data_IF_129802164898
#
_entry.id   IF_129802164898
#
_cell.length_a   1.000
_cell.length_b   1.000
_cell.length_c   1.000
_cell.angle_alpha   90.00
_cell.angle_beta   90.00
_cell.angle_gamma   90.00
#
_symmetry.space_group_name_H-M   'P 1'
#
loop_
_entity.id
_entity.type
_entity.pdbx_description
1 polymer ?
#
# COMPACT_ATOMS: atom_id res chain seq x y z
N UNK A 1 8.37 19.35 -11.27
CA UNK A 1 7.41 18.70 -12.03
C UNK A 1 7.01 17.40 -10.78
N UNK A 2 7.90 16.72 -10.57
CA UNK A 2 7.36 15.21 -9.85
C UNK A 2 7.03 15.75 -8.12
N UNK A 3 7.77 16.60 -8.12
CA UNK A 3 6.99 17.46 -6.33
C UNK A 3 5.93 17.58 -6.59
N UNK A 4 5.50 18.10 -7.58
CA UNK A 4 4.08 18.22 -7.89
C UNK A 4 2.89 17.46 -7.81
N UNK A 5 3.27 16.54 -8.56
CA UNK A 5 2.80 14.95 -9.01
C UNK A 5 2.77 14.54 -7.13
N UNK A 6 3.55 14.11 -6.58
CA UNK A 6 3.73 13.42 -5.06
C UNK A 6 2.96 14.28 -4.18
N UNK A 7 2.82 15.55 -4.04
CA UNK A 7 2.37 16.64 -3.56
C UNK A 7 0.81 16.56 -3.32
N UNK A 8 0.46 16.79 -4.47
CA UNK A 8 -0.74 17.22 -4.98
C UNK A 8 -2.08 15.66 -5.22
N UNK A 9 -0.49 14.63 -6.04
CA UNK A 9 -1.60 13.08 -5.68
C UNK A 9 -2.03 12.93 -4.71
N UNK A 10 -0.73 13.00 -3.84
CA UNK A 10 -1.09 12.77 -2.21
C UNK A 10 -2.22 13.65 -1.50
N UNK A 11 -2.36 14.64 -2.02
CA UNK A 11 -3.29 15.29 -1.25
C UNK A 11 -4.86 15.05 -1.49
N UNK A 12 -5.01 14.83 -3.25
CA UNK A 12 -6.27 14.53 -3.45
C UNK A 12 -6.46 13.16 -3.18
N UNK A 13 -5.69 12.10 -3.09
CA UNK A 13 -5.78 10.75 -2.49
C UNK A 13 -6.27 10.62 -1.37
N UNK A 14 -5.46 11.40 -0.25
CA UNK A 14 -6.07 11.18 0.86
C UNK A 14 -6.72 12.41 1.13
N UNK A 15 -7.33 13.59 0.62
CA UNK A 15 -8.51 14.03 0.71
C UNK A 15 -9.69 13.21 0.24
N UNK A 16 -9.75 11.83 -0.68
CA UNK A 16 -10.77 10.80 -1.07
C UNK A 16 -11.17 10.15 -0.35
N UNK A 17 -9.60 9.47 0.18
CA UNK A 17 -9.78 8.12 0.99
C UNK A 17 -10.23 8.57 2.87
N UNK A 18 -9.72 9.40 3.19
CA UNK A 18 -9.25 9.39 4.93
C UNK A 18 -10.94 8.95 5.10
N UNK A 19 -12.10 9.34 4.72
CA UNK A 19 -13.69 9.06 5.02
C UNK A 19 -14.17 8.01 4.63
N UNK A 20 -13.32 7.35 3.78
CA UNK A 20 -14.48 6.65 2.55
C UNK A 20 -15.07 5.44 3.03
N UNK A 21 -14.41 4.72 3.85
CA UNK A 21 -15.20 3.74 4.62
C UNK A 21 -15.88 3.97 5.34
N UNK A 22 -16.11 5.20 6.04
CA UNK A 22 -17.66 5.27 6.67
C UNK A 22 -18.58 6.39 5.64
N UNK A 23 -18.20 6.88 4.73
CA UNK A 23 -19.08 7.23 3.64
C UNK A 23 -19.66 5.49 3.02
N UNK A 24 -18.87 4.69 2.54
CA UNK A 24 -19.46 3.75 2.47
C UNK A 24 -20.41 2.08 3.63
N UNK A 25 -19.62 2.86 4.65
CA UNK A 25 -20.98 1.84 5.82
C UNK A 25 -22.29 3.03 6.08
N UNK A 26 -22.04 4.21 5.99
CA UNK A 26 -23.35 5.27 6.47
C UNK A 26 -23.93 5.50 5.95
N UNK A 27 -23.47 6.12 4.43
CA UNK A 27 -24.01 6.63 3.10
C UNK A 27 -24.74 5.26 2.29
N UNK A 28 -23.67 4.70 1.96
CA UNK A 28 -24.10 3.64 1.26
C UNK A 28 -24.89 2.74 1.51
N UNK A 29 -24.61 2.35 2.75
CA UNK A 29 -24.88 1.47 3.65
C UNK A 29 -24.28 -0.23 3.24
N UNK A 30 -23.10 -0.03 2.85
CA UNK A 30 -22.61 -1.47 2.31
C UNK A 30 -22.11 -2.46 4.08
N UNK A 31 -22.33 -3.57 3.86
CA UNK A 31 -22.35 -4.58 4.81
C UNK A 31 -21.29 -5.07 5.20
N UNK A 32 -20.57 -5.47 5.88
CA UNK A 32 -19.47 -5.74 6.40
C UNK A 32 -18.58 -6.74 5.02
N UNK A 33 -19.18 -7.83 4.05
CA UNK A 33 -18.76 -8.62 3.61
C UNK A 33 -18.61 -7.57 2.04
N UNK A 34 -19.62 -6.91 1.87
CA UNK A 34 -19.14 -5.71 0.29
C UNK A 34 -18.30 -4.84 0.61
N UNK A 35 -17.88 -4.52 1.69
CA UNK A 35 -16.83 -3.27 2.48
C UNK A 35 -15.76 -4.30 2.00
N UNK A 36 -15.27 -5.30 2.45
CA UNK A 36 -14.43 -6.08 1.95
C UNK A 36 -14.16 -6.66 0.74
N UNK A 37 -15.12 -6.87 0.10
CA UNK A 37 -15.10 -7.06 -1.48
C UNK A 37 -14.89 -6.15 -2.15
N UNK A 38 -14.97 -5.20 -1.96
CA UNK A 38 -14.67 -3.78 -2.42
C UNK A 38 -13.08 -3.62 -2.69
N UNK A 39 -12.26 -3.82 -1.04
CA UNK A 39 -11.28 -4.29 -1.45
C UNK A 39 -10.47 -5.69 -2.24
N UNK A 40 -10.86 -6.71 -2.06
CA UNK A 40 -10.49 -7.84 -2.16
C UNK A 40 -10.76 -7.63 -4.33
N UNK A 41 -11.70 -7.06 -4.77
CA UNK A 41 -11.81 -6.64 -6.17
C UNK A 41 -10.56 -5.64 -6.40
N UNK A 42 -10.01 -4.63 -5.61
CA UNK A 42 -9.37 -3.69 -5.76
C UNK A 42 -7.85 -4.38 -6.26
N UNK A 43 -7.56 -5.02 -5.16
CA UNK A 43 -6.14 -5.98 -5.22
C UNK A 43 -6.01 -7.37 -6.74
N UNK A 44 -7.67 -7.48 -7.01
CA UNK A 44 -7.80 -8.38 -8.08
C UNK A 44 -7.20 -7.91 -9.04
N UNK A 45 -7.76 -6.54 -9.35
CA UNK A 45 -7.78 -5.73 -10.67
C UNK A 45 -6.43 -5.30 -10.37
N UNK A 46 -5.45 -4.69 -9.68
CA UNK A 46 -4.08 -4.32 -9.45
C UNK A 46 -3.66 -5.52 -10.11
N UNK A 47 -3.77 -6.58 -9.07
CA UNK A 47 -2.76 -7.68 -9.11
C UNK A 47 -2.70 -8.05 -10.82
N UNK A 48 -4.07 -8.43 -11.98
CA UNK A 48 -3.99 -9.08 -13.24
C UNK A 48 -3.36 -7.86 -14.17
N UNK A 49 -3.80 -6.37 -13.76
CA UNK A 49 -3.52 -5.19 -14.59
C UNK A 49 -2.15 -4.83 -14.60
N UNK A 50 -1.23 -4.90 -13.36
CA UNK A 50 0.28 -4.42 -13.24
C UNK A 50 0.94 -4.67 -13.74
N UNK A 51 1.23 -5.99 -14.67
CA UNK A 51 2.18 -6.60 -15.76
C UNK A 51 1.81 -6.26 -16.83
N UNK A 52 0.61 -5.84 -17.37
CA UNK A 52 0.26 -5.27 -18.87
C UNK A 52 0.23 -3.75 -18.51
N UNK A 53 -0.34 -3.14 -18.22
CA UNK A 53 0.14 -1.74 -17.97
C UNK A 53 1.71 -1.18 -17.68
N UNK A 54 2.47 -2.29 -16.28
CA UNK A 54 3.92 -1.17 -16.95
C UNK A 54 4.73 -2.18 -18.16
N UNK A 55 4.51 -3.12 -18.77
CA UNK A 55 4.45 -3.26 -20.61
C UNK A 55 4.49 -1.85 -21.18
N UNK A 56 2.77 -1.73 -20.79
CA UNK A 56 2.68 -0.58 -22.21
C UNK A 56 2.69 0.79 -21.88
N UNK A 57 3.67 1.07 -20.26
CA UNK A 57 4.27 2.35 -20.03
C UNK A 57 5.74 2.46 -21.00
N UNK A 58 6.60 1.06 -21.30
CA UNK A 58 7.73 0.95 -21.05
C UNK A 58 7.59 0.97 -22.92
N UNK A 59 6.60 0.51 -23.98
CA UNK A 59 6.73 0.13 -24.74
C UNK A 59 6.14 1.84 -25.66
N UNK A 60 4.66 2.12 -24.89
CA UNK A 60 3.97 3.38 -25.52
C UNK A 60 4.77 4.46 -25.47
N UNK A 61 4.32 4.73 -23.99
CA UNK A 61 5.13 6.32 -23.06
C UNK A 61 4.73 6.14 -21.67
N UNK A 62 5.70 6.57 -21.08
CA UNK A 62 5.44 6.59 -19.65
C UNK A 62 4.33 8.24 -18.80
N UNK A 63 4.82 8.89 -19.94
CA UNK A 63 4.29 10.26 -19.89
C UNK A 63 2.24 10.27 -20.15
N UNK A 64 2.55 9.54 -21.06
CA UNK A 64 0.94 8.74 -21.69
C UNK A 64 0.02 8.10 -20.49
N UNK A 65 0.53 6.82 -19.65
CA UNK A 65 0.68 6.24 -18.79
C UNK A 65 0.54 6.44 -17.79
N UNK A 66 0.59 7.92 -17.10
CA UNK A 66 1.00 8.31 -16.21
C UNK A 66 -0.41 9.47 -16.35
N UNK A 67 -0.67 10.56 -16.95
CA UNK A 67 -1.75 11.36 -17.72
C UNK A 67 -2.81 10.40 -17.57
N UNK A 68 -2.93 9.16 -18.38
CA UNK A 68 -4.33 8.44 -18.47
C UNK A 68 -4.47 7.82 -17.03
N UNK A 69 -3.61 7.41 -16.41
CA UNK A 69 -3.83 6.72 -14.82
C UNK A 69 -4.49 8.15 -13.72
N UNK A 70 -3.91 9.10 -13.98
CA UNK A 70 -4.13 10.26 -13.50
C UNK A 70 -5.99 10.30 -13.98
N UNK A 71 -6.42 10.23 -15.23
CA UNK A 71 -7.70 10.33 -15.23
C UNK A 71 -8.44 10.12 -15.13
N UNK A 72 -8.30 8.41 -14.92
CA UNK A 72 -9.39 7.18 -14.91
C UNK A 72 -9.27 7.22 -13.13
N UNK A 73 -8.47 7.63 -12.53
CA UNK A 73 -8.44 7.69 -10.73
C UNK A 73 -9.35 8.69 -10.71
N UNK A 74 -9.42 10.13 -11.35
CA UNK A 74 -10.39 11.14 -10.95
C UNK A 74 -11.84 10.49 -11.26
N UNK A 75 -11.59 10.03 -12.20
CA UNK A 75 -13.38 9.55 -13.10
C UNK A 75 -13.62 8.10 -12.22
N UNK A 76 -13.03 7.60 -11.49
CA UNK A 76 -13.67 6.36 -10.80
C UNK A 76 -13.84 7.10 -9.29
N UNK A 77 -13.43 7.93 -8.89
CA UNK A 77 -13.70 8.76 -7.93
C UNK A 77 -14.78 9.70 -7.99
N UNK A 78 -14.80 10.26 -9.07
CA UNK A 78 -16.38 10.42 -9.48
C UNK A 78 -17.59 10.00 -9.36
N UNK A 79 -17.40 8.87 -9.90
CA UNK A 79 -18.30 8.08 -9.87
C UNK A 79 -19.11 7.23 -8.52
N UNK A 80 -17.34 7.33 -7.88
CA UNK A 80 -17.58 6.46 -6.45
C UNK A 80 -18.52 7.61 -5.59
N UNK A 81 -17.96 8.54 -5.67
CA UNK A 81 -18.72 9.91 -5.02
C UNK A 81 -20.07 10.31 -5.49
N UNK A 82 -20.39 10.42 -6.41
CA UNK A 82 -21.22 10.75 -7.05
C UNK A 82 -23.08 9.75 -6.98
N UNK A 83 -22.83 8.84 -7.27
CA UNK A 83 -23.59 7.44 -7.52
C UNK A 83 -23.36 6.64 -5.86
N UNK A 84 -24.49 6.53 -5.29
CA UNK A 84 -23.98 6.07 -3.87
C UNK A 84 -24.03 4.85 -3.93
N UNK A 85 -24.08 3.58 -4.68
CA UNK A 85 -24.43 2.00 -4.71
C UNK A 85 -23.32 0.95 -4.64
N UNK A 86 -23.69 0.19 -4.48
CA UNK A 86 -22.37 -1.18 -4.15
C UNK A 86 -22.02 -1.48 -5.79
N UNK A 87 -22.88 -1.36 -6.75
CA UNK A 87 -22.22 -1.91 -7.99
C UNK A 87 -21.81 -0.76 -8.50
N UNK A 88 -21.83 0.81 -8.37
CA UNK A 88 -21.36 1.87 -8.75
C UNK A 88 -20.08 1.70 -8.26
N UNK A 89 -20.09 1.47 -7.20
CA UNK A 89 -18.37 1.76 -5.92
C UNK A 89 -17.36 0.83 -6.88
N UNK A 90 -18.02 -0.95 -6.81
CA UNK A 90 -17.41 -1.67 -7.85
C UNK A 90 -16.70 -1.23 -9.15
N UNK A 91 -18.07 -0.58 -10.03
CA UNK A 91 -17.35 -0.12 -11.29
C UNK A 91 -16.30 1.16 -11.35
N UNK A 92 -16.44 1.89 -10.28
CA UNK A 92 -15.68 3.45 -9.82
C UNK A 92 -14.35 2.61 -9.56
N UNK A 93 -14.50 1.67 -8.16
CA UNK A 93 -13.12 0.88 -8.12
C UNK A 93 -12.22 0.20 -9.25
N UNK A 94 -13.07 -0.50 -9.91
CA UNK A 94 -12.09 -1.22 -11.30
C UNK A 94 -11.50 -0.17 -12.17
N UNK A 95 -12.46 1.29 -12.30
CA UNK A 95 -11.61 2.20 -13.33
C UNK A 95 -10.66 2.68 -12.54
N UNK A 96 -10.55 3.46 -11.41
CA UNK A 96 -9.30 3.47 -10.54
C UNK A 96 -8.36 2.76 -10.44
N UNK A 97 -8.56 1.33 -9.94
CA UNK A 97 -7.63 0.65 -9.64
C UNK A 97 -6.44 0.46 -11.13
N UNK A 98 -7.39 0.32 -12.45
CA UNK A 98 -6.60 0.39 -13.45
C UNK A 98 -5.71 1.60 -13.64
N UNK A 99 -6.40 2.62 -12.78
CA UNK A 99 -6.00 3.91 -13.33
C UNK A 99 -4.73 4.46 -12.20
N UNK A 100 -4.84 3.34 -11.01
CA UNK A 100 -3.37 3.65 -10.04
C UNK A 100 -2.23 2.79 -10.08
N UNK A 101 -2.65 0.96 -11.38
CA UNK A 101 -1.63 0.80 -11.81
C UNK A 101 -1.20 1.12 -13.20
N UNK A 102 -1.75 2.03 -13.87
CA UNK A 102 -1.07 3.00 -15.09
C UNK A 102 0.01 4.05 -14.33
N UNK A 103 -0.39 4.28 -13.04
CA UNK A 103 0.83 5.57 -12.69
C UNK A 103 1.53 4.64 -11.79
N UNK A 104 1.44 3.32 -11.21
CA UNK A 104 2.86 2.90 -10.10
C UNK A 104 3.85 2.31 -10.87
N UNK A 105 5.02 2.56 -10.55
CA UNK A 105 6.22 2.59 -11.50
C UNK A 105 6.57 3.18 -12.55
N UNK A 106 5.15 3.84 -13.81
CA UNK A 106 5.07 4.39 -14.91
C UNK A 106 5.95 5.90 -14.43
N UNK A 107 5.76 6.66 -12.94
CA UNK A 107 5.69 7.96 -12.76
C UNK A 107 7.56 8.00 -11.93
N UNK A 108 7.57 7.05 -11.49
CA UNK A 108 9.04 6.42 -10.67
C UNK A 108 10.10 6.48 -12.30
N UNK A 109 9.98 5.60 -12.77
CA UNK A 109 10.80 5.39 -14.50
C UNK A 109 10.60 6.54 -15.02
N UNK A 110 9.83 7.40 -15.26
CA UNK A 110 9.77 8.93 -16.09
C UNK A 110 10.77 10.05 -15.05
N UNK A 111 10.17 9.65 -13.90
CA UNK A 111 11.14 10.73 -13.12
C UNK A 111 12.59 10.60 -13.03
N UNK A 112 12.83 9.07 -12.80
CA UNK A 112 14.51 8.63 -13.46
C UNK A 112 14.99 9.06 -14.15
N UNK A 113 14.13 9.07 -15.35
CA UNK A 113 14.74 9.44 -16.92
C UNK A 113 14.88 10.96 -17.06
N UNK A 114 13.64 12.01 -16.59
CA UNK A 114 14.07 12.79 -17.10
C UNK A 114 15.18 13.75 -15.88
N UNK A 115 15.36 13.12 -14.79
CA UNK A 115 16.32 14.03 -13.37
C UNK A 115 17.65 13.31 -13.80
N UNK A 116 17.80 12.48 -14.15
CA UNK A 116 19.13 12.14 -14.07
C UNK A 116 19.57 11.23 -13.10
N UNK A 117 20.50 10.40 -13.09
CA UNK A 117 21.07 9.44 -11.96
C UNK A 117 21.46 10.40 -10.56
N UNK A 118 22.24 11.65 -11.20
CA UNK A 118 23.10 12.47 -10.28
C UNK A 118 21.94 13.17 -8.91
N UNK A 119 20.43 13.21 -9.70
CA UNK A 119 19.23 14.24 -8.87
C UNK A 119 18.84 13.24 -8.25
N UNK A 120 18.60 12.19 -8.55
CA UNK A 120 17.11 11.65 -8.81
C UNK A 120 16.87 10.75 -7.68
N UNK A 121 17.80 10.14 -6.72
CA UNK A 121 17.69 10.26 -5.61
C UNK A 121 17.10 11.34 -4.30
N UNK A 122 18.10 12.59 -4.37
CA UNK A 122 17.59 13.57 -3.54
C UNK A 122 16.24 14.07 -4.39
N UNK A 123 15.37 13.68 -5.56
CA UNK A 123 14.32 14.35 -6.00
C UNK A 123 13.20 12.66 -5.36
N UNK A 124 13.17 11.73 -4.81
CA UNK A 124 12.55 10.88 -4.30
C UNK A 124 12.25 10.58 -2.90
N UNK A 125 13.37 11.69 -2.42
CA UNK A 125 13.43 12.01 -0.66
C UNK A 125 12.50 13.07 -0.67
N UNK A 126 12.58 13.99 -1.76
CA UNK A 126 11.85 15.25 -1.40
C UNK A 126 10.57 15.12 -1.95
N UNK A 127 10.42 13.70 -2.96
CA UNK A 127 9.08 13.78 -3.40
C UNK A 127 8.35 13.36 -2.24
N UNK A 128 8.59 12.08 -1.52
CA UNK A 128 8.21 11.58 -0.37
C UNK A 128 8.39 12.47 0.08
N UNK A 129 8.79 13.53 0.93
CA UNK A 129 8.40 14.66 1.75
C UNK A 129 6.91 15.31 1.42
N UNK A 130 7.40 15.98 0.08
CA UNK A 130 6.02 16.79 -0.90
C UNK A 130 4.87 16.06 -0.52
N UNK A 131 4.88 14.26 -0.77
CA UNK A 131 3.96 13.43 -0.40
C UNK A 131 3.12 13.22 0.80
N UNK A 132 4.24 13.75 2.19
CA UNK A 132 3.49 13.20 3.34
C UNK A 132 3.17 14.89 3.93
N UNK A 133 3.35 15.73 3.38
CA UNK A 133 2.87 17.15 3.54
C UNK A 133 1.58 17.25 2.84
N UNK A 134 1.40 16.69 1.90
CA UNK A 134 0.42 16.78 0.93
C UNK A 134 -0.96 15.43 1.80
N UNK A 135 -0.39 14.80 2.19
CA UNK A 135 -1.62 13.89 2.75
C UNK A 135 -2.12 13.91 3.98
N UNK A 136 -0.97 14.95 4.66
CA UNK A 136 -1.16 15.45 6.10
C UNK A 136 -2.75 16.53 6.01
N UNK A 137 -2.19 17.96 4.66
CA UNK A 137 -3.87 18.22 4.62
C UNK A 137 -4.65 17.89 4.04
N UNK A 138 -4.13 16.89 3.45
CA UNK A 138 -5.46 15.88 3.05
C UNK A 138 -6.86 15.61 4.24
N UNK A 139 -5.55 15.24 4.77
CA UNK A 139 -6.67 14.86 6.01
C UNK A 139 -7.46 16.14 6.72
N UNK A 140 -6.92 16.84 6.93
CA UNK A 140 -7.74 18.70 7.13
C UNK A 140 -8.53 18.80 6.48
N UNK A 141 -8.48 18.75 5.03
CA UNK A 141 -9.53 18.91 4.28
C UNK A 141 -10.63 17.71 4.07
N UNK A 142 -10.18 16.94 3.85
CA UNK A 142 -11.10 15.59 3.93
C UNK A 142 -12.04 16.17 5.49
N UNK A 143 -11.36 15.92 6.42
CA UNK A 143 -12.07 16.55 7.90
C UNK A 143 -13.12 17.80 7.64
N UNK A 144 -12.48 18.72 6.93
CA UNK A 144 -13.48 20.01 6.77
C UNK A 144 -14.39 19.90 5.27
N UNK A 145 -14.25 19.49 4.61
CA UNK A 145 -14.82 19.25 3.56
C UNK A 145 -16.15 18.68 4.14
N UNK A 146 -16.24 16.86 4.71
CA UNK A 146 -16.98 15.96 5.18
C UNK A 146 -18.01 16.86 6.27
N UNK A 147 -18.23 18.32 6.78
CA UNK A 147 -19.04 18.86 7.30
C UNK A 147 -19.99 19.24 6.38
N UNK A 148 -20.33 18.89 4.97
CA UNK A 148 -20.73 19.48 3.56
C UNK A 148 -21.67 18.00 3.27
N UNK A 149 -21.11 17.12 3.72
CA UNK A 149 -21.15 15.54 3.77
C UNK A 149 -20.85 14.37 3.71
N UNK A 150 -20.50 13.73 3.42
CA UNK A 150 -19.51 12.34 3.60
C UNK A 150 -18.82 12.02 2.09
N UNK A 151 -19.47 12.07 1.26
CA UNK A 151 -19.50 12.20 -0.20
C UNK A 151 -18.51 13.61 -0.86
N UNK A 152 -18.50 14.41 -0.45
CA UNK A 152 -17.63 16.00 -0.46
C UNK A 152 -16.53 15.74 -0.48
N UNK A 153 -15.46 14.89 0.11
CA UNK A 153 -14.47 14.78 0.24
C UNK A 153 -14.12 13.81 -0.83
N UNK A 154 -14.29 12.90 -1.24
CA UNK A 154 -14.44 11.99 -2.26
C UNK A 154 -14.09 12.76 -4.00
N UNK A 155 -15.66 13.50 -3.86
CA UNK A 155 -15.72 14.22 -5.03
C UNK A 155 -14.88 15.08 -5.05
N UNK A 156 -14.45 16.00 -4.30
CA UNK A 156 -13.21 17.03 -4.33
C UNK A 156 -12.09 16.24 -4.58
N UNK A 157 -11.68 15.08 -3.91
CA UNK A 157 -10.69 13.98 -4.15
C UNK A 157 -10.30 13.61 -5.77
N UNK A 158 -11.60 13.33 -6.25
CA UNK A 158 -11.88 13.02 -7.51
C UNK A 158 -11.53 14.07 -8.92
N UNK A 159 -12.32 15.66 -8.35
CA UNK A 159 -12.05 16.55 -8.85
C UNK A 159 -10.51 17.09 -9.27
N UNK A 160 -9.82 16.66 -8.20
CA UNK A 160 -8.38 17.60 -7.56
C UNK A 160 -7.55 16.26 -8.69
N UNK A 161 -7.91 15.47 -8.75
CA UNK A 161 -7.10 14.16 -8.90
C UNK A 161 -7.19 13.92 -11.13
N UNK A 162 -8.20 14.42 -11.37
CA UNK A 162 -8.45 15.00 -12.56
C UNK A 162 -7.97 16.36 -13.23
N UNK A 163 -8.36 17.24 -12.15
CA UNK A 163 -7.67 18.13 -12.64
C UNK A 163 -6.12 18.49 -12.75
N UNK A 164 -5.42 17.50 -11.63
CA UNK A 164 -3.83 16.98 -11.79
C UNK A 164 -3.43 16.53 -13.22
N UNK A 165 -4.84 15.47 -13.65
CA UNK A 165 -4.29 14.54 -15.05
C UNK A 165 -4.18 15.66 -15.88
N UNK A 166 -5.13 16.37 -15.99
CA UNK A 166 -5.28 17.84 -17.22
C UNK A 166 -3.82 18.48 -17.01
N UNK A 167 -3.85 19.13 -15.80
CA UNK A 167 -2.43 19.73 -15.61
C UNK A 167 -1.34 18.78 -16.37
N UNK A 168 -1.31 17.91 -15.92
CA UNK A 168 -0.10 16.59 -16.15
C UNK A 168 -0.16 16.84 -18.20
N UNK A 169 -1.09 16.95 -18.52
CA UNK A 169 -1.10 16.71 -20.31
C UNK A 169 -0.23 18.24 -21.52
N UNK A 170 -0.46 19.28 -19.94
CA UNK A 170 0.22 20.43 -20.51
C UNK A 170 1.88 20.75 -19.84
N UNK A 171 2.03 20.08 -18.88
CA UNK A 171 3.29 20.18 -17.81
C UNK A 171 3.87 19.35 -17.91
N UNK A 172 3.60 18.04 -18.25
CA UNK A 172 4.58 16.84 -17.95
C UNK A 172 5.37 16.77 -19.80
N UNK A 173 6.98 16.97 -19.57
CA UNK A 173 7.73 16.31 -20.55
C UNK A 173 8.17 15.27 -20.72
N UNK A 174 8.38 14.39 -21.97
CA UNK A 174 9.18 13.09 -21.76
C UNK A 174 10.12 13.40 -22.97
N UNK A 175 11.35 13.97 -22.59
CA UNK A 175 12.65 14.52 -23.65
C UNK A 175 14.00 13.17 -23.74
N UNK A 176 13.55 12.39 -22.09
CA UNK A 176 14.52 11.79 -21.79
C UNK A 176 14.21 10.20 -22.64
N UNK A 177 12.99 9.76 -22.77
CA UNK A 177 12.57 8.63 -22.68
C UNK A 177 12.78 8.11 -24.48
N UNK A 178 13.54 6.74 -24.54
CA UNK A 178 13.74 6.75 -26.07
C UNK A 178 13.35 5.74 -26.54
N UNK A 179 12.19 5.18 -27.30
CA UNK A 179 11.21 4.11 -27.72
C UNK A 179 12.51 2.99 -27.43
N UNK A 180 12.32 2.05 -26.66
CA UNK A 180 12.78 0.41 -27.67
C UNK A 180 14.22 0.00 -26.87
N UNK A 181 14.95 1.46 -26.06
CA UNK A 181 15.96 1.00 -24.90
C UNK A 181 15.87 0.27 -24.00
N UNK A 182 14.92 -0.42 -23.70
CA UNK A 182 14.20 -1.36 -23.26
C UNK A 182 13.36 -2.47 -23.39
N UNK A 183 13.76 -3.37 -24.45
CA UNK A 183 13.26 -4.18 -24.83
C UNK A 183 12.91 -5.50 -23.71
N UNK A 184 12.08 -4.91 -22.87
CA UNK A 184 12.12 -5.87 -21.57
C UNK A 184 10.95 -7.49 -22.70
N UNK A 185 11.29 -8.50 -23.74
CA UNK A 185 11.21 -9.34 -24.07
C UNK A 185 10.23 -10.12 -22.94
N UNK A 186 9.25 -10.73 -23.19
CA UNK A 186 8.09 -11.80 -22.66
C UNK A 186 9.17 -12.72 -21.95
N UNK A 187 10.24 -13.22 -22.81
CA UNK A 187 11.26 -13.70 -22.64
C UNK A 187 12.17 -13.68 -21.61
N UNK A 188 12.50 -12.30 -21.73
CA UNK A 188 13.44 -12.02 -20.25
C UNK A 188 12.52 -12.35 -18.85
N UNK A 189 11.54 -11.39 -19.08
CA UNK A 189 10.43 -11.08 -17.59
C UNK A 189 10.42 -12.79 -17.20
N UNK A 190 9.90 -13.58 -17.99
CA UNK A 190 9.62 -15.09 -17.93
C UNK A 190 11.00 -15.42 -17.01
N UNK A 191 12.36 -15.13 -17.62
CA UNK A 191 13.55 -15.58 -17.54
C UNK A 191 13.91 -15.22 -15.99
N UNK A 192 13.63 -14.10 -15.69
CA UNK A 192 13.25 -13.16 -14.37
C UNK A 192 12.65 -13.64 -13.38
N UNK A 193 11.41 -13.58 -13.67
CA UNK A 193 10.43 -14.57 -12.96
C UNK A 193 11.07 -16.33 -12.44
N UNK A 194 11.75 -16.94 -13.54
CA UNK A 194 11.89 -18.64 -12.98
C UNK A 194 12.92 -18.19 -12.17
N UNK A 195 14.06 -17.34 -12.21
CA UNK A 195 15.45 -16.99 -11.45
C UNK A 195 14.60 -16.74 -10.20
N UNK A 196 13.89 -15.36 -10.18
CA UNK A 196 13.32 -15.20 -8.64
C UNK A 196 12.80 -16.62 -7.80
N UNK A 197 11.73 -17.29 -8.31
CA UNK A 197 11.03 -18.32 -7.81
C UNK A 197 12.64 -19.34 -7.91
N UNK A 198 13.12 -19.20 -8.65
CA UNK A 198 14.51 -20.74 -8.38
C UNK A 198 14.93 -19.88 -6.75
N UNK A 199 15.79 -18.75 -6.81
CA UNK A 199 16.17 -17.90 -5.50
C UNK A 199 15.27 -17.82 -4.29
N UNK A 200 13.99 -17.58 -4.64
CA UNK A 200 12.99 -18.24 -2.89
C UNK A 200 12.96 -19.12 -2.64
N UNK A 201 12.80 -20.68 -3.77
CA UNK A 201 13.07 -21.74 -3.45
C UNK A 201 14.30 -22.50 -2.58
N UNK A 202 15.33 -21.87 -2.84
CA UNK A 202 16.75 -21.94 -2.98
C UNK A 202 17.08 -21.59 -1.70
N UNK A 203 16.31 -20.67 -1.12
CA UNK A 203 16.75 -20.12 0.34
C UNK A 203 15.37 -19.86 1.21
N UNK A 204 15.40 -20.98 2.07
CA UNK A 204 14.58 -20.75 3.40
C UNK A 204 14.33 -19.53 4.08
N UNK A 205 15.73 -18.84 4.44
CA UNK A 205 14.85 -17.22 4.65
C UNK A 205 13.87 -16.53 3.63
N UNK A 206 14.20 -16.55 2.69
CA UNK A 206 13.48 -15.96 1.32
C UNK A 206 11.66 -16.40 1.25
N UNK A 207 11.95 -17.94 1.14
CA UNK A 207 10.70 -18.80 1.53
C UNK A 207 9.94 -18.28 2.57
N UNK A 208 10.69 -18.08 3.72
CA UNK A 208 9.82 -17.92 4.97
C UNK A 208 9.39 -16.52 5.20
N UNK A 209 10.22 -14.83 3.99
CA UNK A 209 9.70 -14.20 4.27
C UNK A 209 8.51 -13.83 3.13
N UNK A 210 8.54 -14.40 2.01
CA UNK A 210 7.38 -14.44 1.00
C UNK A 210 6.28 -15.02 1.18
N UNK A 211 6.56 -16.72 2.15
CA UNK A 211 5.23 -17.10 2.66
C UNK A 211 4.46 -16.08 3.91
N UNK A 212 5.77 -15.79 4.78
CA UNK A 212 4.95 -14.58 6.09
C UNK A 212 4.15 -14.07 5.63
N UNK A 213 4.78 -12.90 4.12
CA UNK A 213 4.13 -11.98 3.82
C UNK A 213 2.81 -11.95 2.81
N UNK A 214 2.75 -13.45 2.62
CA UNK A 214 1.11 -13.97 2.37
C UNK A 214 0.49 -14.01 3.16
N UNK A 215 0.87 -14.60 4.18
CA UNK A 215 0.08 -14.30 5.67
C UNK A 215 -0.44 -12.97 6.19
N UNK A 216 0.71 -12.02 5.90
CA UNK A 216 0.30 -10.78 6.11
C UNK A 216 -0.68 -10.53 5.30
N UNK A 217 -0.74 -10.45 4.37
CA UNK A 217 -1.59 -9.52 3.19
C UNK A 217 -3.09 -10.55 3.63
N UNK A 218 -3.45 -11.55 3.61
CA UNK A 218 -3.98 -12.49 4.03
C UNK A 218 -5.43 -12.10 5.58
N UNK A 219 -4.32 -10.89 6.52
CA UNK A 219 -4.75 -10.52 7.63
C UNK A 219 -4.91 -9.08 7.18
N UNK A 220 -4.47 -8.12 6.09
CA UNK A 220 -4.54 -6.89 5.80
C UNK A 220 -6.25 -6.13 5.92
N UNK A 221 -6.84 -6.89 4.82
CA UNK A 221 -8.06 -6.51 4.66
C UNK A 221 -8.97 -6.33 5.31
N UNK A 222 -8.81 -7.71 6.40
CA UNK A 222 -9.94 -7.41 7.25
C UNK A 222 -9.69 -6.36 8.79
N UNK A 223 -8.32 -5.68 8.75
CA UNK A 223 -8.79 -4.68 9.75
C UNK A 223 -8.94 -3.37 8.79
N UNK A 224 -8.08 -3.36 7.42
CA UNK A 224 -8.25 -2.22 6.58
C UNK A 224 -9.62 -1.80 5.87
N UNK A 225 -10.59 -3.09 6.27
CA UNK A 225 -12.12 -2.35 5.74
C UNK A 225 -12.96 -2.04 6.70
N UNK A 226 -13.05 -2.83 7.65
CA UNK A 226 -13.38 -3.20 8.97
C UNK A 226 -13.15 -2.15 10.11
N UNK A 227 -12.04 -1.57 10.27
CA UNK A 227 -11.75 -1.02 11.58
C UNK A 227 -12.35 0.10 11.49
N UNK A 228 -13.16 0.81 11.09
CA UNK A 228 -13.31 2.49 11.24
C UNK A 228 -15.29 1.98 10.69
N UNK A 229 -15.25 1.21 10.20
CA UNK A 229 -17.19 0.53 10.37
C UNK A 229 -17.01 0.44 12.13
N UNK A 230 -16.37 -0.88 12.79
CA UNK A 230 -16.51 -1.27 13.65
C UNK A 230 -16.24 0.07 14.66
N UNK A 231 -15.41 1.02 14.66
CA UNK A 231 -15.52 2.10 15.37
C UNK A 231 -16.84 3.05 15.60
N UNK A 232 -17.31 2.97 14.29
CA UNK A 232 -19.19 3.94 14.39
C UNK A 232 -20.20 4.31 15.69
N UNK A 233 -20.00 2.97 16.00
CA UNK A 233 -20.75 2.78 16.97
C UNK A 233 -20.50 3.62 18.81
N UNK A 234 -18.89 3.55 18.86
CA UNK A 234 -18.30 3.87 19.84
C UNK A 234 -18.05 5.93 19.79
N UNK A 235 -18.40 5.98 18.88
CA UNK A 235 -18.60 7.55 18.52
C UNK A 235 -19.52 8.49 19.29
N UNK A 236 -20.66 7.62 19.21
CA UNK A 236 -21.88 8.42 19.82
C UNK A 236 -22.09 9.45 19.02
N UNK A 237 -22.52 11.03 19.68
CA UNK A 237 -22.82 12.02 19.46
C UNK A 237 -21.51 13.03 19.05
N UNK A 238 -21.02 12.45 18.96
CA UNK A 238 -19.64 13.17 18.10
C UNK A 238 -19.77 13.45 16.66
N UNK A 239 -19.15 14.21 16.24
CA UNK A 239 -18.75 14.32 14.75
C UNK A 239 -18.00 14.15 14.45
N UNK A 240 -18.61 12.88 13.10
CA UNK A 240 -17.90 11.40 12.91
C UNK A 240 -16.40 12.24 12.08
N UNK A 241 -16.84 13.08 11.18
CA UNK A 241 -15.63 13.48 10.29
C UNK A 241 -14.52 14.20 11.61
N UNK A 242 -14.50 14.77 12.24
CA UNK A 242 -13.29 15.31 13.38
C UNK A 242 -13.09 14.09 14.32
N UNK A 243 -13.84 13.13 14.52
CA UNK A 243 -13.33 11.80 15.22
C UNK A 243 -12.10 11.18 14.45
N UNK A 244 -12.54 10.57 13.11
CA UNK A 244 -11.97 10.12 12.15
C UNK A 244 -10.96 10.80 11.47
N UNK A 245 -11.17 12.16 10.74
CA UNK A 245 -10.04 13.07 11.16
C UNK A 245 -8.42 13.25 11.67
N UNK A 246 -9.34 13.23 13.30
CA UNK A 246 -8.04 13.29 14.57
C UNK A 246 -7.69 11.49 14.32
N UNK A 247 -8.11 10.63 14.37
CA UNK A 247 -7.62 9.62 14.40
C UNK A 247 -6.70 8.97 13.05
N UNK A 248 -7.06 10.14 12.13
CA UNK A 248 -6.34 9.22 10.98
C UNK A 248 -4.65 10.56 11.15
N UNK A 249 -5.13 11.43 11.61
CA UNK A 249 -4.04 12.40 11.86
C UNK A 249 -3.06 12.31 12.65
N UNK A 250 -3.61 11.09 14.25
CA UNK A 250 -2.51 10.51 14.88
C UNK A 250 -1.69 9.26 14.59
N UNK A 251 -2.85 8.44 13.34
CA UNK A 251 -1.86 7.67 12.72
C UNK A 251 -1.11 8.31 12.24
N UNK A 252 -1.21 9.28 10.94
CA UNK A 252 0.10 9.76 10.41
C UNK A 252 1.00 10.00 11.12
N UNK A 253 0.92 11.22 12.00
CA UNK A 253 2.03 11.52 12.70
C UNK A 253 2.59 10.38 13.42
N UNK A 254 1.85 9.18 13.98
CA UNK A 254 2.80 8.33 14.68
C UNK A 254 3.43 7.80 13.62
N UNK A 255 2.80 7.39 12.68
CA UNK A 255 3.28 6.19 11.74
C UNK A 255 5.20 7.33 11.18
N UNK A 256 4.96 8.58 11.46
CA UNK A 256 6.16 9.29 10.40
C UNK A 256 7.28 9.13 11.88
N UNK A 257 7.20 9.64 13.30
CA UNK A 257 7.78 9.25 14.42
C UNK A 257 8.05 7.89 14.43
N UNK A 258 7.44 7.19 14.43
CA UNK A 258 7.85 5.37 14.65
C UNK A 258 8.59 5.03 13.33
N UNK A 259 8.27 5.57 12.29
CA UNK A 259 9.15 4.53 11.11
C UNK A 259 10.48 5.81 10.97
N UNK A 260 10.66 6.84 11.40
CA UNK A 260 11.76 7.51 11.62
C UNK A 260 12.82 6.47 12.48
N UNK A 261 12.60 6.61 13.97
CA UNK A 261 12.49 5.66 14.88
C UNK A 261 13.08 4.43 14.60
N UNK A 262 12.51 3.76 13.96
CA UNK A 262 12.97 2.03 13.40
C UNK A 262 13.83 2.37 12.40
N UNK A 263 13.31 3.21 11.56
CA UNK A 263 14.68 3.32 10.03
C UNK A 263 16.07 3.57 11.09
N UNK A 264 16.43 4.38 11.96
CA UNK A 264 17.82 4.97 12.77
C UNK A 264 18.16 3.15 13.66
N UNK A 265 17.44 2.32 13.93
CA UNK A 265 18.11 1.23 14.84
C UNK A 265 18.13 -0.19 14.36
N UNK A 266 17.74 0.03 12.74
CA UNK A 266 17.43 -1.29 11.58
C UNK A 266 18.37 -0.89 10.69
N UNK A 267 19.38 -1.80 11.56
CA UNK A 267 20.91 -2.30 10.70
C UNK A 267 20.68 -3.49 9.96
N UNK A 268 21.05 -3.47 8.41
CA UNK A 268 21.60 -4.34 7.44
C UNK A 268 22.35 -4.82 7.38
N UNK A 269 23.24 -4.87 8.23
CA UNK A 269 24.19 -6.01 8.67
C UNK A 269 23.79 -7.28 9.49
N UNK A 270 22.32 -7.03 10.33
CA UNK A 270 21.78 -7.55 11.26
C UNK A 270 20.72 -8.60 10.82
N UNK A 271 20.63 -9.15 9.95
CA UNK A 271 19.28 -9.85 9.22
C UNK A 271 18.37 -10.65 9.88
N UNK A 272 18.74 -11.29 11.06
CA UNK A 272 18.78 -12.18 12.11
C UNK A 272 18.25 -10.97 13.31
N UNK A 273 18.42 -9.86 13.38
CA UNK A 273 17.80 -9.04 14.46
C UNK A 273 16.03 -8.89 13.77
N UNK A 274 16.51 -7.97 12.42
CA UNK A 274 14.97 -7.65 11.54
C UNK A 274 14.37 -8.47 11.90
N UNK A 275 14.44 -9.58 11.17
CA UNK A 275 13.42 -10.94 10.92
C UNK A 275 12.84 -11.45 12.52
N UNK A 276 13.47 -11.03 13.83
CA UNK A 276 12.59 -11.16 15.12
C UNK A 276 11.94 -9.85 15.43
N UNK A 277 12.45 -8.54 14.96
CA UNK A 277 11.78 -7.86 15.51
C UNK A 277 10.50 -7.48 14.42
N UNK A 278 11.10 -8.24 12.93
CA UNK A 278 8.75 -8.01 12.74
C UNK A 278 8.27 -9.11 13.01
N UNK A 279 9.01 -10.20 13.26
CA UNK A 279 8.19 -11.34 14.12
C UNK A 279 7.10 -10.21 15.40
N UNK A 280 7.69 -9.91 16.04
CA UNK A 280 7.46 -9.34 17.35
C UNK A 280 6.73 -8.58 16.91
N UNK A 281 6.59 -7.82 15.85
CA UNK A 281 5.92 -6.30 15.35
C UNK A 281 4.27 -7.31 15.37
N UNK A 282 4.51 -7.98 13.96
CA UNK A 282 3.51 -8.93 13.90
C UNK A 282 2.54 -9.65 14.96
N UNK A 283 3.52 -10.41 16.02
CA UNK A 283 2.45 -11.16 16.82
C UNK A 283 1.93 -9.49 18.28
N UNK A 284 2.60 -8.83 18.29
CA UNK A 284 2.01 -7.88 18.69
C UNK A 284 0.61 -6.88 17.94
N UNK A 285 0.88 -6.90 16.82
CA UNK A 285 -0.30 -6.58 15.82
C UNK A 285 -1.57 -7.44 15.65
N UNK A 286 -0.84 -8.77 15.51
CA UNK A 286 -1.89 -10.02 15.72
C UNK A 286 -2.93 -9.64 17.45
N UNK A 287 -2.47 -9.54 18.05
CA UNK A 287 -2.77 -9.57 19.67
C UNK A 287 -3.78 -8.15 19.45
N UNK A 288 -3.04 -7.09 19.11
CA UNK A 288 -3.71 -5.91 18.91
C UNK A 288 -4.97 -5.71 18.34
N UNK A 289 -4.77 -7.18 16.80
CA UNK A 289 -5.93 -6.73 16.30
C UNK A 289 -7.62 -7.66 16.68
N UNK A 290 -7.28 -8.53 17.17
CA UNK A 290 -7.96 -9.85 18.39
C UNK A 290 -8.64 -8.61 19.48
N UNK A 291 -7.56 -8.09 20.11
CA UNK A 291 -7.86 -6.94 21.38
C UNK A 291 -8.98 -5.97 20.67
N UNK A 292 -8.52 -5.70 19.53
CA UNK A 292 -9.51 -4.00 19.23
C UNK A 292 -10.85 -4.95 18.81
N UNK A 293 -10.73 -5.97 17.96
CA UNK A 293 -11.79 -6.40 17.74
C UNK A 293 -12.94 -7.32 19.05
N UNK A 294 -12.74 -7.47 20.02
CA UNK A 294 -13.19 -7.95 21.35
C UNK A 294 -13.99 -6.89 22.06
N UNK A 295 -13.08 -5.36 21.88
CA UNK A 295 -12.95 -4.51 22.91
C UNK A 295 -13.53 -3.34 22.23
N UNK A 296 -13.26 -3.01 20.76
CA UNK A 296 -13.34 -1.46 20.38
C UNK A 296 -12.53 -0.41 20.35
N UNK A 297 -11.74 -0.88 21.38
CA UNK A 297 -10.41 0.64 22.26
C UNK A 297 -9.84 1.34 21.03
N UNK A 298 -10.13 2.42 21.01
CA UNK A 298 -9.90 3.42 19.89
C UNK A 298 -7.62 3.39 19.65
N UNK A 299 -7.43 3.30 21.31
CA UNK A 299 -5.91 2.69 21.56
C UNK A 299 -5.65 1.59 20.99
N UNK A 300 -6.26 0.70 20.79
CA UNK A 300 -5.85 -0.54 19.91
C UNK A 300 -5.94 0.17 18.47
N UNK A 301 -7.08 0.10 18.13
CA UNK A 301 -6.99 0.50 16.21
C UNK A 301 -5.67 1.36 16.23
N UNK A 302 -5.21 2.55 16.89
CA UNK A 302 -3.89 3.67 16.93
C UNK A 302 -3.19 2.60 16.72
N UNK A 303 -2.60 1.57 17.60
CA UNK A 303 -1.56 0.36 18.08
C UNK A 303 -1.49 -0.21 16.90
N UNK A 304 -2.35 -0.85 16.66
CA UNK A 304 -2.29 -1.77 14.99
C UNK A 304 -1.97 -0.87 13.72
N UNK A 305 -2.31 0.18 13.91
CA UNK A 305 -2.47 0.80 12.76
C UNK A 305 -0.59 1.16 12.05
N UNK A 306 0.02 1.89 13.46
CA UNK A 306 1.01 1.96 13.73
C UNK A 306 2.05 0.47 13.60
N UNK A 307 1.62 -0.26 14.41
CA UNK A 307 2.97 -1.54 13.89
C UNK A 307 2.67 -2.29 12.84
N UNK A 308 1.72 -2.02 11.69
CA UNK A 308 1.47 -2.25 10.42
C UNK A 308 2.17 -1.42 9.75
N UNK A 309 1.85 0.25 10.29
CA UNK A 309 3.21 0.70 8.80
C UNK A 309 4.65 0.61 9.11
N UNK A 310 5.06 -0.05 10.47
CA UNK A 310 6.43 -0.26 10.52
C UNK A 310 6.77 -1.48 9.90
N UNK A 311 6.33 -2.59 9.77
CA UNK A 311 6.38 -3.54 9.02
C UNK A 311 7.26 -3.44 7.70
N UNK A 312 6.26 -3.03 6.82
CA UNK A 312 6.80 -2.74 5.75
C UNK A 312 8.15 -2.19 5.40
N UNK A 313 8.87 -1.21 6.05
CA UNK A 313 10.24 -0.73 5.81
C UNK A 313 11.05 -2.28 6.86
N UNK A 314 10.67 -2.54 7.77
CA UNK A 314 11.47 -3.89 8.10
C UNK A 314 11.57 -4.90 7.52
N UNK A 315 10.75 -5.28 7.03
CA UNK A 315 10.81 -6.35 5.80
C UNK A 315 11.54 -6.41 4.86
N UNK A 316 10.90 -4.84 3.59
CA UNK A 316 12.22 -4.08 3.05
C UNK A 316 13.51 -4.40 3.01
N UNK A 317 13.52 -3.74 4.40
CA UNK A 317 15.28 -3.73 4.83
C UNK A 317 16.26 -5.79 4.61
N UNK A 318 15.27 -6.05 5.58
CA UNK A 318 15.64 -8.30 5.67
C UNK A 318 15.76 -8.58 3.51
N UNK A 319 14.54 -8.34 3.36
CA UNK A 319 14.72 -8.65 1.91
C UNK A 319 15.96 -8.21 1.10
N UNK A 320 16.39 -6.92 1.27
CA UNK A 320 17.84 -6.45 0.52
C UNK A 320 18.95 -7.15 1.50
N UNK A 321 19.02 -7.40 2.62
CA UNK A 321 20.15 -8.12 3.06
C UNK A 321 20.05 -9.29 2.59
N UNK A 322 19.00 -10.35 2.24
CA UNK A 322 18.39 -11.60 2.25
C UNK A 322 18.95 -11.75 0.45
N UNK A 323 19.17 -10.83 -0.11
CA UNK A 323 18.93 -10.70 -1.94
C UNK A 323 20.37 -10.40 -2.37
N UNK A 324 20.78 -11.01 -3.63
CA UNK A 324 21.96 -10.18 -4.22
C UNK A 324 21.50 -8.92 -5.08
N UNK A 325 22.20 -7.78 -5.61
CA UNK A 325 21.60 -6.89 -6.57
C UNK A 325 21.44 -7.24 -7.60
N UNK A 326 21.60 -8.50 -8.50
CA UNK A 326 20.62 -9.49 -9.72
C UNK A 326 19.35 -9.89 -9.49
N UNK A 327 19.16 -10.60 -7.96
CA UNK A 327 17.89 -11.09 -7.93
C UNK A 327 17.06 -10.38 -7.59
N UNK A 328 17.49 -8.47 -6.31
CA UNK A 328 16.73 -8.00 -5.56
C UNK A 328 15.16 -7.42 -5.93
N UNK A 329 15.47 -7.11 -7.52
CA UNK A 329 13.83 -6.73 -7.83
C UNK A 329 12.87 -7.55 -8.44
N UNK A 330 13.40 -8.67 -8.66
CA UNK A 330 12.66 -9.70 -8.89
C UNK A 330 11.96 -10.46 -7.75
N UNK A 331 12.77 -10.63 -6.63
CA UNK A 331 12.12 -10.75 -5.44
C UNK A 331 11.08 -10.14 -4.45
N UNK A 332 11.51 -8.74 -4.89
CA UNK A 332 10.53 -7.62 -4.27
C UNK A 332 9.17 -7.87 -5.19
N UNK A 333 9.17 -8.33 -6.01
CA UNK A 333 7.99 -8.13 -7.27
C UNK A 333 7.38 -10.03 -6.67
N UNK A 334 8.01 -11.05 -6.50
CA UNK A 334 7.49 -12.01 -5.96
C UNK A 334 6.81 -11.77 -4.64
N UNK A 335 7.32 -11.16 -3.75
CA UNK A 335 6.53 -10.37 -1.81
C UNK A 335 5.59 -10.18 -2.71
N UNK A 336 5.84 -8.86 -2.89
CA UNK A 336 4.27 -7.79 -3.61
C UNK A 336 3.38 -8.94 -4.18
N UNK A 337 3.50 -9.95 -5.08
CA UNK A 337 2.75 -10.52 -5.48
C UNK A 337 2.32 -11.52 -4.21
N UNK A 338 2.66 -12.36 -3.46
CA UNK A 338 1.91 -13.12 -2.49
C UNK A 338 1.31 -12.17 -1.29
N UNK A 339 1.75 -10.89 -1.48
CA UNK A 339 0.77 -10.35 -0.17
C UNK A 339 -0.05 -9.77 -1.16
N UNK A 340 -0.34 -9.59 -2.55
CA UNK A 340 -1.84 -9.00 -2.70
C UNK A 340 -2.81 -10.24 -3.05
N UNK A 341 -2.15 -11.77 -3.63
CA UNK A 341 -2.54 -12.84 -3.36
C UNK A 341 -3.02 -13.09 -1.93
N UNK A 342 -2.65 -13.08 -1.05
CA UNK A 342 -2.84 -13.10 0.22
C UNK A 342 -4.17 -12.44 0.71
N UNK A 343 -3.98 -10.73 0.30
CA UNK A 343 -4.93 -9.43 0.57
C UNK A 343 -6.50 -10.39 -0.09
N UNK A 344 -6.38 -11.04 -1.43
CA UNK A 344 -7.54 -11.35 -2.32
C UNK A 344 -7.89 -12.84 -1.72
N UNK A 345 -7.18 -13.54 -1.00
CA UNK A 345 -7.49 -14.61 -0.55
C UNK A 345 -7.88 -14.54 1.08
N UNK A 346 -7.54 -13.52 1.81
CA UNK A 346 -7.93 -13.56 2.91
C UNK A 346 -9.39 -12.49 3.08
N UNK A 347 -9.57 -11.50 1.87
CA UNK A 347 -11.03 -10.65 2.08
C UNK A 347 -12.14 -11.54 2.70
N UNK A 348 -12.63 -12.02 1.55
CA UNK A 348 -13.77 -13.22 1.32
C UNK A 348 -14.15 -13.69 2.63
N UNK A 349 -13.48 -14.65 3.17
CA UNK A 349 -13.56 -15.72 4.68
C UNK A 349 -13.62 -14.36 5.95
N UNK A 350 -13.24 -13.19 6.33
CA UNK A 350 -13.21 -12.78 7.14
C UNK A 350 -14.18 -11.61 6.75
N UNK A 351 -14.80 -10.98 5.71
CA UNK A 351 -15.87 -10.73 5.48
C UNK A 351 -17.29 -11.57 5.84
N UNK A 352 -17.19 -12.41 5.31
CA UNK A 352 -18.05 -13.64 5.61
C UNK A 352 -18.85 -13.77 7.10
N UNK A 353 -17.48 -13.97 8.19
CA UNK A 353 -17.75 -13.95 9.19
C UNK A 353 -17.92 -12.81 10.50
N UNK A 354 -17.83 -11.78 9.43
CA UNK A 354 -18.19 -10.00 9.86
C UNK A 354 -19.68 -9.66 9.60
N UNK A 355 -19.94 -10.59 8.45
CA UNK A 355 -21.10 -10.14 8.44
C UNK A 355 -22.40 -11.68 8.99
N UNK A 356 -21.72 -12.71 9.12
CA UNK A 356 -22.18 -14.01 10.07
C UNK A 356 -22.28 -13.75 11.24
N UNK A 357 -21.42 -13.05 11.83
CA UNK A 357 -21.69 -13.03 13.04
C UNK A 357 -21.36 -11.79 14.12
N UNK A 358 -19.93 -10.82 14.05
CA UNK A 358 -20.02 -9.20 13.86
C UNK A 358 -18.35 -9.05 13.66
N UNK A 359 -18.50 -7.64 13.20
CA UNK A 359 -17.67 -7.30 12.79
C UNK A 359 -15.93 -7.39 13.91
N UNK A 360 -16.26 -7.52 15.04
CA UNK A 360 -15.09 -7.73 16.35
C UNK A 360 -14.80 -8.67 15.65
N UNK A 361 -15.48 -9.80 15.59
CA UNK A 361 -15.58 -11.15 14.74
C UNK A 361 -14.55 -11.34 13.82
N UNK A 362 -14.97 -10.52 13.14
CA UNK A 362 -14.28 -10.44 11.18
C UNK A 362 -12.72 -10.27 11.88
N UNK A 363 -13.00 -8.76 12.60
CA UNK A 363 -11.18 -8.34 12.59
C UNK A 363 -10.53 -9.58 13.63
N UNK A 364 -11.18 -10.33 14.53
CA UNK A 364 -10.29 -11.09 15.27
C UNK A 364 -9.80 -12.62 14.38
N UNK A 365 -10.19 -12.97 13.60
CA UNK A 365 -10.32 -13.74 12.12
C UNK A 365 -9.00 -12.75 11.49
N UNK A 366 -8.95 -11.97 11.19
CA UNK A 366 -7.99 -11.18 10.65
C UNK A 366 -6.85 -11.43 10.96
N UNK A 367 -6.64 -10.92 12.23
CA UNK A 367 -5.79 -11.29 13.54
C UNK A 367 -5.14 -12.52 13.09
N UNK A 368 -5.85 -13.39 13.57
CA UNK A 368 -5.97 -15.06 13.45
C UNK A 368 -4.92 -15.19 12.11
N UNK A 369 -5.00 -14.83 11.33
CA UNK A 369 -4.45 -15.18 10.06
C UNK A 369 -3.14 -14.72 9.92
N UNK A 370 -2.98 -13.47 10.88
CA UNK A 370 -1.16 -13.26 10.91
C UNK A 370 -0.22 -13.84 11.74
N UNK A 371 -1.14 -14.46 12.60
CA UNK A 371 -0.04 -15.83 13.80
C UNK A 371 0.90 -16.89 12.89
N UNK A 372 0.76 -17.32 11.25
CA UNK A 372 1.09 -18.49 10.63
C UNK A 372 2.44 -17.26 10.34
N UNK A 373 2.36 -15.95 10.23
CA UNK A 373 3.51 -14.97 9.74
C UNK A 373 4.51 -14.79 10.76
N UNK A 374 3.59 -14.27 11.91
CA UNK A 374 4.78 -14.71 13.27
C UNK A 374 5.97 -15.92 13.41
N UNK A 375 5.40 -17.19 13.03
CA UNK A 375 5.67 -18.29 13.00
C UNK A 375 6.85 -18.85 11.61
N UNK A 376 6.69 -18.01 10.95
CA UNK A 376 7.41 -17.96 9.62
C UNK A 376 8.26 -17.24 9.18
N UNK A 377 8.18 -15.59 10.18
CA UNK A 377 9.57 -14.96 10.03
C UNK A 377 10.52 -15.25 11.33
N UNK A 378 9.55 -15.94 12.46
CA UNK A 378 10.56 -16.35 13.45
C UNK A 378 11.71 -17.09 12.91
N UNK A 379 11.29 -18.33 12.54
CA UNK A 379 11.64 -19.50 11.83
C UNK A 379 12.84 -18.87 11.05
N UNK A 380 12.75 -18.49 9.87
CA UNK A 380 13.20 -17.42 9.10
C UNK A 380 14.57 -16.84 9.47
N UNK A 381 14.17 -15.81 10.42
CA UNK A 381 15.12 -15.30 11.08
C UNK A 381 16.29 -15.66 11.59
N UNK A 382 15.72 -17.09 12.23
CA UNK A 382 16.81 -18.28 12.69
C UNK A 382 17.77 -18.45 11.50
N UNK A 383 17.46 -18.42 10.62
CA UNK A 383 18.11 -19.15 9.62
C UNK A 383 18.42 -18.21 8.77
N UNK A 384 18.62 -17.12 9.04
CA UNK A 384 19.17 -15.77 8.56
C UNK A 384 20.70 -16.02 9.19
N UNK A 385 22.05 -15.66 8.18
CA UNK A 385 23.20 -15.54 8.69
C UNK A 385 23.87 -14.20 8.77
N UNK A 386 24.64 -13.58 9.24
CA UNK A 386 25.31 -12.56 9.58
C UNK A 386 26.05 -12.38 8.01
N UNK A 387 25.44 -10.91 7.80
CA UNK A 387 26.25 -10.94 6.27
C UNK A 387 27.86 -10.99 6.76
N UNK A 388 28.43 -11.82 5.89
CA UNK A 388 29.64 -12.11 6.15
C UNK A 388 30.67 -11.04 5.47
N UNK A 389 31.28 -9.81 6.43
CA UNK A 389 31.97 -8.86 6.30
C UNK A 389 33.36 -8.90 5.14
N UNK A 390 33.62 -10.59 4.54
CA UNK A 390 34.18 -11.08 3.65
C UNK A 390 35.24 -10.37 2.49
N UNK A 391 34.13 -9.45 1.74
CA UNK A 391 34.45 -8.88 0.71
C UNK A 391 35.30 -7.66 0.73
N UNK A 392 36.31 -8.21 1.19
CA UNK A 392 37.47 -7.50 0.48
C UNK A 392 37.45 -6.51 -0.95
N UNK A 393 36.96 -5.58 -0.91
CA UNK A 393 37.16 -5.13 -2.01
C UNK A 393 38.56 -4.87 -2.59
N UNK A 394 39.57 -5.93 -3.01
CA UNK A 394 40.37 -5.80 -3.93
C UNK A 394 40.82 -4.43 -4.77
N UNK A 395 41.55 -3.75 -4.47
CA UNK A 395 41.54 -1.96 -4.82
C UNK A 395 42.07 -2.63 -6.63
N UNK A 396 41.52 -2.46 -7.81
CA UNK A 396 41.63 -2.88 -8.60
C UNK A 396 42.89 -1.75 -8.88
N UNK A 397 43.87 -2.70 -9.82
CA UNK A 397 45.06 -2.21 -10.21
C UNK A 397 45.23 -1.33 -11.13
#
# INVERSE_FOLDING_TARGET
MYLLICGLGSFAGTTAFTLNLVYQATVVGLGPLQLVLVGTVMEGVCFVAQVPTGVLADVVSRRLSVIAGYLLMGAGLLVWGLVPSFGAILVANVVWSIGAVCVDGAEQAWAADEIGPDRVSSAFVRGGQAGQAGSLLGIVAAAGLAVAGLAVPIVAGGVLTLALGVLLMVLMKEEAWAPGATRGSWRSMRRQVVAGGRAVRGSAVLGGIVAGTFFAGLSSEGFDRLSQPFLLPTIGDRPIELVFGALAMAAALGSIVVTGLVGRRLDTARPRHAGRVLAAVDALTAAGMIGFGLSGGWWLYLLVRLLRDTATPITNVWLVSATTAGSRATVFSIQAQADALGQIAGGPPVGVVAQRRSLGAGLSVAGLFLVPAVALFALAARRSEPVRSDVVVEPLP
#
